data_IF_286578393291
#
_entry.id   IF_286578393291
#
_cell.length_a   1.000
_cell.length_b   1.000
_cell.length_c   1.000
_cell.angle_alpha   90.00
_cell.angle_beta   90.00
_cell.angle_gamma   90.00
#
_symmetry.space_group_name_H-M   'P 1'
#
loop_
_entity.id
_entity.type
_entity.pdbx_description
1 polymer ?
#
# COMPACT_ATOMS: atom_id res chain seq x y z
N UNK A 1 11.14 13.44 0.39
CA UNK A 1 10.29 13.26 -0.52
C UNK A 1 9.63 12.26 -0.93
N UNK A 2 8.55 11.57 -1.73
CA UNK A 2 8.39 10.35 -2.49
C UNK A 2 7.77 10.91 -3.62
N UNK A 3 8.63 10.42 -4.56
CA UNK A 3 9.10 10.49 -6.12
C UNK A 3 7.47 10.43 -6.46
N UNK A 4 6.67 11.37 -6.99
CA UNK A 4 5.38 11.12 -8.35
C UNK A 4 4.14 11.63 -6.65
N UNK A 5 4.68 11.81 -5.61
CA UNK A 5 3.02 11.85 -4.99
C UNK A 5 2.73 13.33 -5.09
N UNK A 6 2.59 14.05 -5.23
CA UNK A 6 1.99 15.08 -5.99
C UNK A 6 0.94 14.94 -7.15
N UNK A 7 1.85 14.36 -8.08
CA UNK A 7 0.60 14.09 -9.02
C UNK A 7 -0.71 13.02 -8.42
N UNK A 8 -0.01 12.17 -7.58
CA UNK A 8 -1.31 11.32 -6.60
C UNK A 8 -2.63 12.01 -6.09
N UNK A 9 -1.72 12.71 -5.50
CA UNK A 9 -2.42 14.20 -4.17
C UNK A 9 -3.43 14.88 -5.24
N UNK A 10 -2.99 15.16 -6.14
CA UNK A 10 -3.73 16.49 -7.24
C UNK A 10 -4.67 15.22 -7.49
N UNK A 11 -4.76 14.40 -8.58
CA UNK A 11 -5.43 13.28 -9.26
C UNK A 11 -6.72 12.83 -7.95
N UNK A 12 -5.91 12.45 -7.04
CA UNK A 12 -6.90 11.44 -5.88
C UNK A 12 -7.69 11.99 -4.91
N UNK A 13 -7.79 13.83 -5.21
CA UNK A 13 -8.39 14.85 -4.51
C UNK A 13 -9.62 14.62 -4.27
N UNK A 14 -10.31 14.30 -3.23
CA UNK A 14 -12.05 14.08 -2.78
C UNK A 14 -12.05 12.40 -2.65
N UNK A 15 -11.21 11.61 -3.09
CA UNK A 15 -10.99 10.28 -2.81
C UNK A 15 -10.27 9.67 -1.62
N UNK A 16 -10.19 11.02 -0.22
CA UNK A 16 -9.12 9.84 0.44
C UNK A 16 -9.46 9.00 1.68
N UNK A 17 -10.89 8.75 1.62
CA UNK A 17 -11.68 8.04 2.48
C UNK A 17 -11.73 6.17 1.63
N UNK A 18 -11.13 6.14 0.43
CA UNK A 18 -11.41 5.08 -0.29
C UNK A 18 -9.74 4.64 -0.24
N UNK A 19 -9.00 4.99 0.22
CA UNK A 19 -7.53 4.28 0.50
C UNK A 19 -6.95 4.60 1.80
N UNK A 20 -6.00 4.00 1.57
CA UNK A 20 -5.01 4.41 3.12
C UNK A 20 -3.41 3.47 2.08
N UNK A 21 -2.54 4.48 2.06
CA UNK A 21 -1.20 4.75 1.82
C UNK A 21 -0.57 3.67 2.84
N UNK A 22 0.04 2.84 2.46
CA UNK A 22 1.32 1.86 3.60
C UNK A 22 2.61 1.55 3.49
N UNK A 23 3.12 1.23 3.60
CA UNK A 23 4.59 0.85 3.47
C UNK A 23 5.74 1.70 3.53
N UNK A 24 6.57 1.46 2.62
CA UNK A 24 7.55 2.88 2.86
C UNK A 24 7.43 4.11 2.46
N UNK A 25 6.25 4.42 1.76
CA UNK A 25 5.62 6.02 1.03
C UNK A 25 5.24 6.56 2.73
N UNK A 26 4.15 6.02 3.40
CA UNK A 26 3.65 5.98 4.53
C UNK A 26 4.64 6.68 5.50
N UNK A 27 5.45 5.71 5.38
CA UNK A 27 6.48 6.23 7.01
C UNK A 27 7.52 7.48 6.28
N UNK A 28 7.62 8.03 4.91
CA UNK A 28 8.11 8.85 4.35
C UNK A 28 7.39 9.92 4.57
N UNK A 29 6.45 10.09 4.74
CA UNK A 29 5.07 10.56 4.47
C UNK A 29 5.08 11.62 6.03
N UNK A 30 5.15 10.89 7.00
CA UNK A 30 4.86 10.84 8.40
C UNK A 30 6.04 11.80 9.06
N UNK A 31 7.24 11.04 8.74
CA UNK A 31 8.27 11.89 9.21
C UNK A 31 8.57 12.67 8.47
N UNK A 32 8.40 12.89 7.58
CA UNK A 32 8.33 14.48 6.98
C UNK A 32 7.43 15.49 7.80
N UNK A 33 6.52 14.95 7.70
CA UNK A 33 5.40 15.57 8.82
C UNK A 33 6.01 15.94 10.18
N UNK A 34 6.50 15.02 10.73
CA UNK A 34 7.40 14.99 12.23
C UNK A 34 8.61 15.73 12.42
N UNK A 35 8.84 16.57 11.06
CA UNK A 35 10.19 16.93 10.65
C UNK A 35 11.62 16.31 11.37
N UNK A 36 11.62 15.08 10.74
CA UNK A 36 12.56 14.04 10.40
C UNK A 36 12.93 13.37 9.32
N UNK A 37 13.99 12.67 8.73
CA UNK A 37 14.69 12.70 7.60
C UNK A 37 13.94 11.49 7.79
N UNK A 38 13.86 10.54 6.40
CA UNK A 38 13.52 9.51 5.67
C UNK A 38 14.47 8.86 4.78
N UNK A 39 14.16 7.47 4.83
CA UNK A 39 15.12 7.04 3.19
C UNK A 39 14.47 7.12 2.17
N UNK A 40 14.53 7.55 0.70
CA UNK A 40 13.51 7.92 0.27
C UNK A 40 13.20 6.77 -0.37
N UNK A 41 11.89 6.82 -0.80
CA UNK A 41 10.78 6.14 -1.12
C UNK A 41 10.54 6.52 -2.59
N UNK A 42 9.58 5.63 -3.43
CA UNK A 42 9.21 6.08 -4.62
C UNK A 42 7.97 5.15 -5.71
N UNK A 43 7.79 4.36 -4.91
CA UNK A 43 6.68 3.11 -5.18
C UNK A 43 5.81 3.28 -3.12
N UNK A 44 4.18 3.38 -4.15
CA UNK A 44 2.76 3.48 -3.54
C UNK A 44 2.47 1.84 -2.73
N UNK A 45 2.05 1.50 -1.90
CA UNK A 45 1.79 0.60 -1.49
C UNK A 45 0.17 1.03 -1.15
N UNK A 46 -0.70 1.11 -1.89
CA UNK A 46 -1.84 1.49 -1.50
C UNK A 46 -3.30 0.37 -1.48
N UNK A 47 -4.03 -0.08 0.12
CA UNK A 47 -5.05 -0.19 0.54
C UNK A 47 -6.08 0.15 -0.17
N UNK A 48 -6.82 -0.53 -0.67
CA UNK A 48 -8.44 0.18 -1.08
C UNK A 48 -9.12 -0.28 0.40
N UNK A 49 -9.97 0.56 0.67
CA UNK A 49 -10.95 0.73 1.66
C UNK A 49 -12.51 0.34 0.93
N UNK A 50 -12.58 -1.03 1.11
CA UNK A 50 -13.91 -1.65 0.39
C UNK A 50 -15.25 -1.33 0.06
N UNK A 51 -15.67 -1.03 1.82
CA UNK A 51 -16.67 -0.49 2.48
C UNK A 51 -17.11 1.05 1.62
N UNK A 52 -15.91 1.65 1.22
CA UNK A 52 -15.86 3.01 0.42
C UNK A 52 -15.93 3.21 -0.65
N UNK A 53 -15.33 2.14 -1.34
CA UNK A 53 -14.64 2.17 -3.13
C UNK A 53 -16.14 2.30 -3.70
N UNK A 54 -16.15 2.95 -4.76
CA UNK A 54 -16.99 3.85 -5.89
C UNK A 54 -16.45 3.21 -7.16
N UNK A 55 -17.49 3.19 -8.32
CA UNK A 55 -17.51 3.14 -9.67
C UNK A 55 -16.20 4.26 -9.98
N UNK A 56 -16.66 5.37 -9.44
CA UNK A 56 -16.21 7.09 -9.76
C UNK A 56 -14.11 6.88 -9.32
N UNK A 57 -14.09 6.07 -8.47
CA UNK A 57 -12.87 5.75 -8.18
C UNK A 57 -12.24 4.74 -9.15
N UNK A 58 -12.58 3.51 -9.66
CA UNK A 58 -11.86 3.19 -10.29
C UNK A 58 -12.00 3.38 -11.84
N UNK A 59 -12.73 4.47 -12.10
CA UNK A 59 -12.55 5.05 -13.50
C UNK A 59 -11.31 5.82 -13.21
N UNK A 60 -10.91 6.75 -12.39
CA UNK A 60 -10.38 7.56 -12.11
C UNK A 60 -9.08 6.87 -12.10
N UNK A 61 -8.80 5.88 -11.40
CA UNK A 61 -7.98 5.20 -11.24
C UNK A 61 -7.27 4.61 -12.49
N UNK A 62 -8.38 3.94 -13.65
CA UNK A 62 -7.91 3.70 -15.01
C UNK A 62 -7.32 5.18 -15.48
N UNK A 63 -7.74 6.01 -15.32
CA UNK A 63 -7.31 7.22 -16.36
C UNK A 63 -5.94 7.69 -15.66
N UNK A 64 -5.52 7.46 -14.77
CA UNK A 64 -4.33 7.89 -13.58
C UNK A 64 -3.66 7.19 -14.40
N UNK A 65 -3.65 6.07 -14.66
CA UNK A 65 -2.89 4.06 -14.92
C UNK A 65 -2.60 4.79 -16.58
N UNK A 66 -3.68 5.47 -17.20
CA UNK A 66 -3.32 5.39 -18.91
C UNK A 66 -2.18 6.78 -19.20
N UNK A 67 -2.69 7.89 -18.28
CA UNK A 67 -2.03 8.92 -18.51
C UNK A 67 -0.52 9.03 -17.69
N UNK A 68 -0.16 8.35 -17.04
CA UNK A 68 1.09 7.94 -16.28
C UNK A 68 1.76 6.95 -17.53
N UNK A 69 0.84 6.21 -18.19
CA UNK A 69 1.52 5.23 -19.03
C UNK A 69 2.60 3.87 -18.50
N UNK A 70 1.96 3.70 -17.48
CA UNK A 70 2.04 3.15 -16.18
C UNK A 70 1.82 0.93 -17.56
N UNK A 71 2.79 0.08 -17.08
CA UNK A 71 2.81 -0.96 -17.76
C UNK A 71 2.05 -1.60 -16.12
N UNK A 72 1.38 -3.10 -16.60
CA UNK A 72 1.03 -3.48 -15.79
C UNK A 72 0.48 -4.76 -16.53
N UNK A 73 1.87 -5.44 -17.20
CA UNK A 73 2.12 -7.13 -17.21
C UNK A 73 3.40 -7.61 -16.70
N UNK A 74 3.09 -8.87 -16.32
CA UNK A 74 4.13 -9.49 -15.72
C UNK A 74 5.41 -9.61 -16.54
N UNK A 75 6.44 -9.36 -16.32
CA UNK A 75 7.36 -8.89 -17.27
C UNK A 75 7.95 -10.74 -17.67
N UNK A 76 7.99 -12.00 -16.79
CA UNK A 76 8.54 -13.08 -17.20
C UNK A 76 7.17 -13.73 -18.03
N UNK A 77 6.10 -13.58 -18.08
CA UNK A 77 4.89 -14.29 -18.46
C UNK A 77 4.09 -13.33 -19.80
N UNK A 78 4.20 -12.37 -19.40
CA UNK A 78 3.23 -10.99 -19.74
C UNK A 78 2.01 -11.55 -20.02
N UNK A 79 1.90 -11.71 -18.82
CA UNK A 79 0.63 -11.84 -18.30
C UNK A 79 -0.21 -10.46 -17.95
N UNK A 80 -1.46 -9.93 -17.81
CA UNK A 80 -1.71 -8.68 -17.20
C UNK A 80 -1.90 -9.07 -15.75
N UNK A 81 -1.38 -8.04 -14.83
CA UNK A 81 -1.40 -7.57 -13.54
C UNK A 81 -2.28 -6.74 -13.29
N UNK A 82 -3.26 -6.36 -13.05
CA UNK A 82 -4.12 -5.49 -12.59
C UNK A 82 -4.48 -5.50 -10.87
N UNK A 83 -2.83 -5.28 -10.21
CA UNK A 83 -3.08 -5.30 -8.99
C UNK A 83 -1.10 -4.60 -8.89
N UNK A 84 -0.84 -4.56 -9.94
CA UNK A 84 0.84 -3.68 -9.39
C UNK A 84 0.96 -3.14 -11.46
N UNK A 85 1.45 -1.79 -10.98
CA UNK A 85 1.58 -0.71 -12.38
C UNK A 85 3.07 -0.38 -11.86
N UNK A 86 3.78 -0.22 -13.18
CA UNK A 86 5.11 0.11 -12.69
C UNK A 86 5.51 0.52 -14.36
N UNK A 87 6.93 1.48 -14.00
CA UNK A 87 7.67 2.03 -15.23
C UNK A 87 6.49 2.75 -15.84
N UNK A 88 6.47 4.17 -15.05
CA UNK A 88 5.30 5.31 -15.86
C UNK A 88 6.43 6.25 -16.95
N UNK A 89 5.71 6.70 -17.71
CA UNK A 89 6.16 7.61 -18.57
C UNK A 89 7.44 8.24 -18.15
N UNK A 90 7.00 9.01 -16.33
CA UNK A 90 7.73 10.33 -16.38
C UNK A 90 8.09 10.22 -14.87
N UNK A 91 9.16 10.40 -14.16
CA UNK A 91 9.14 10.39 -12.94
C UNK A 91 8.02 11.79 -12.16
N UNK A 92 7.37 12.41 -12.64
CA UNK A 92 6.11 13.13 -12.12
C UNK A 92 5.30 11.87 -11.92
N UNK A 93 5.43 10.18 -11.76
CA UNK A 93 4.61 9.44 -11.45
C UNK A 93 5.50 8.84 -10.11
N UNK A 94 4.43 8.09 -8.97
CA UNK A 94 5.64 6.80 -8.61
C UNK A 94 5.76 6.25 -9.27
N UNK A 95 6.89 5.63 -9.05
CA UNK A 95 7.97 4.95 -9.83
C UNK A 95 6.51 3.33 -9.90
N UNK A 96 5.91 2.87 -8.69
CA UNK A 96 5.38 1.88 -9.30
C UNK A 96 4.00 2.05 -7.62
N UNK A 97 2.60 1.47 -8.23
CA UNK A 97 1.69 1.19 -7.45
C UNK A 97 1.52 -0.31 -7.47
N UNK A 98 1.16 -0.43 -5.82
CA UNK A 98 0.74 -1.59 -5.68
C UNK A 98 -0.59 -1.80 -4.74
N UNK A 99 -1.82 -2.41 -5.20
CA UNK A 99 -2.57 -2.77 -4.84
C UNK A 99 -3.28 -3.96 -3.93
N UNK A 100 -3.82 -3.57 -2.48
CA UNK A 100 -4.02 -3.53 -1.43
C UNK A 100 -5.66 -3.94 -1.04
N UNK A 101 -6.09 -4.95 -0.62
CA UNK A 101 -7.46 -5.26 0.08
C UNK A 101 -7.83 -6.44 0.75
N UNK A 102 -8.90 -6.42 1.62
CA UNK A 102 -9.06 -7.29 2.42
C UNK A 102 -10.14 -8.50 1.15
N UNK A 103 -10.46 -9.77 1.70
CA UNK A 103 -11.06 -11.01 0.93
C UNK A 103 -12.61 -10.51 1.10
N UNK A 104 -13.08 -10.70 -0.10
CA UNK A 104 -14.72 -10.20 -0.08
C UNK A 104 -15.58 -11.34 -0.12
N UNK A 105 -16.89 -11.16 0.77
CA UNK A 105 -17.58 -12.46 1.12
C UNK A 105 -18.42 -12.25 0.22
N UNK A 106 -18.36 -11.70 -0.34
CA UNK A 106 -19.06 -11.99 -1.75
C UNK A 106 -19.00 -13.03 -2.39
N UNK A 107 -17.28 -13.19 -2.68
CA UNK A 107 -16.68 -14.23 -3.87
C UNK A 107 -15.71 -15.53 -3.08
N UNK A 108 -16.40 -16.49 -3.53
CA UNK A 108 -15.82 -17.58 -3.13
C UNK A 108 -14.26 -17.51 -4.35
N UNK A 109 -13.46 -17.95 -3.21
CA UNK A 109 -12.02 -17.87 -3.41
C UNK A 109 -11.43 -18.93 -3.40
N UNK A 110 -10.81 -19.77 -3.96
CA UNK A 110 -9.88 -20.94 -3.36
C UNK A 110 -8.98 -20.44 -2.02
N UNK A 111 -8.54 -21.25 -1.08
CA UNK A 111 -8.02 -21.24 0.15
C UNK A 111 -6.56 -20.96 -0.26
N UNK A 112 -5.73 -21.07 -1.16
CA UNK A 112 -4.55 -20.32 -1.33
C UNK A 112 -4.42 -19.07 -2.27
N UNK A 113 -5.41 -18.44 -2.56
CA UNK A 113 -5.71 -17.37 -3.23
C UNK A 113 -5.42 -15.96 -2.43
N UNK A 114 -4.22 -15.49 -3.11
CA UNK A 114 -3.50 -14.12 -2.79
C UNK A 114 -3.64 -12.72 -3.41
N UNK A 115 -4.64 -13.10 -4.46
CA UNK A 115 -5.44 -11.60 -5.34
C UNK A 115 -6.92 -11.85 -5.37
N UNK A 116 -7.63 -10.66 -5.18
CA UNK A 116 -8.96 -10.94 -5.93
C UNK A 116 -9.17 -9.69 -5.99
N UNK A 117 -10.67 -9.74 -7.74
CA UNK A 117 -10.85 -8.72 -8.52
C UNK A 117 -11.37 -8.42 -7.44
N UNK A 118 -11.62 -6.42 -7.99
CA UNK A 118 -12.53 -5.04 -7.01
C UNK A 118 -13.65 -5.10 -7.67
N UNK A 119 -15.17 -5.42 -6.90
CA UNK A 119 -16.31 -5.22 -7.35
C UNK A 119 -16.28 -3.48 -7.42
N UNK A 120 -15.64 -3.37 -8.72
CA UNK A 120 -16.07 -2.07 -8.70
C UNK A 120 -16.76 -1.90 -10.19
N UNK A 121 -17.30 -2.61 -11.34
CA UNK A 121 -18.38 -2.45 -12.26
C UNK A 121 -17.77 -3.45 -13.43
N UNK A 122 -18.86 -4.23 -14.06
CA UNK A 122 -18.79 -5.18 -15.01
C UNK A 122 -17.99 -4.64 -16.20
N UNK A 123 -18.56 -3.24 -16.65
CA UNK A 123 -18.08 -2.36 -17.47
C UNK A 123 -16.49 -1.74 -17.87
N UNK A 124 -15.95 -1.82 -16.58
CA UNK A 124 -14.18 -1.50 -15.99
C UNK A 124 -13.62 -2.46 -15.81
N UNK A 125 -12.72 -2.90 -16.91
CA UNK A 125 -11.17 -3.52 -16.93
C UNK A 125 -11.09 -4.01 -15.42
N UNK A 126 -11.48 -5.12 -14.99
CA UNK A 126 -10.85 -5.51 -13.49
C UNK A 126 -9.94 -5.40 -13.09
N UNK A 127 -9.79 -4.38 -12.17
CA UNK A 127 -8.65 -4.05 -11.20
C UNK A 127 -8.67 -5.22 -10.05
N UNK A 128 -7.41 -5.77 -10.13
CA UNK A 128 -7.67 -6.85 -8.64
C UNK A 128 -6.55 -6.18 -7.85
N UNK A 129 -6.81 -6.50 -6.78
CA UNK A 129 -5.51 -6.10 -5.40
C UNK A 129 -5.09 -7.46 -4.74
N UNK A 130 -4.19 -7.39 -3.98
CA UNK A 130 -3.55 -8.38 -3.25
C UNK A 130 -3.51 -8.49 -1.60
N UNK A 131 -4.38 -9.61 -1.72
CA UNK A 131 -5.01 -9.92 -0.19
C UNK A 131 -4.35 -9.72 1.11
N UNK A 132 -5.04 -8.83 1.77
CA UNK A 132 -4.36 -8.50 3.24
C UNK A 132 -5.38 -10.06 4.43
N UNK A 133 -4.55 -9.93 5.08
CA UNK A 133 -5.02 -10.80 6.58
C UNK A 133 -6.29 -9.47 7.17
N UNK A 134 -7.34 -10.52 7.20
CA UNK A 134 -8.66 -9.26 7.51
C UNK A 134 -8.15 -8.63 8.88
N UNK A 135 -7.73 -9.55 10.06
CA UNK A 135 -7.35 -8.63 11.12
C UNK A 135 -6.55 -7.47 11.04
N UNK A 136 -5.46 -7.89 10.03
CA UNK A 136 -4.70 -6.42 9.86
C UNK A 136 -5.55 -5.35 8.85
N UNK A 137 -6.60 -6.03 8.07
CA UNK A 137 -7.52 -4.33 7.31
C UNK A 137 -8.45 -4.21 8.13
N UNK A 138 -8.82 -4.64 9.26
CA UNK A 138 -9.52 -4.01 10.12
C UNK A 138 -9.08 -3.06 11.24
N UNK A 139 -7.52 -3.31 11.95
CA UNK A 139 -6.86 -2.61 12.42
C UNK A 139 -6.60 -1.40 11.69
N UNK A 140 -6.24 -1.43 10.36
CA UNK A 140 -5.72 -0.45 9.39
C UNK A 140 -6.56 0.15 9.08
N UNK A 141 -8.16 0.35 9.19
CA UNK A 141 -9.27 1.66 9.14
C UNK A 141 -9.20 2.06 10.16
N UNK A 142 -8.75 1.57 11.63
CA UNK A 142 -8.75 2.34 12.78
C UNK A 142 -7.99 3.38 12.48
N UNK A 143 -6.65 2.61 12.08
CA UNK A 143 -5.19 4.13 12.20
C UNK A 143 -4.88 4.90 10.54
N UNK A 144 -6.27 5.07 10.32
CA UNK A 144 -5.86 6.11 8.68
C UNK A 144 -6.20 7.85 9.45
N UNK A 145 -5.41 8.33 8.92
CA UNK A 145 -4.75 9.86 9.14
C UNK A 145 -4.69 10.22 7.72
N UNK A 146 -5.03 11.48 7.41
CA UNK A 146 -4.96 12.56 6.83
C UNK A 146 -3.75 13.43 6.61
N UNK A 147 -2.59 13.34 5.92
CA UNK A 147 -1.63 14.28 6.43
C UNK A 147 -1.07 14.75 4.73
N UNK A 148 -1.28 15.84 4.47
CA UNK A 148 -0.83 16.66 3.44
C UNK A 148 -1.77 16.53 2.18
N UNK A 149 -3.00 16.16 2.51
CA UNK A 149 -3.97 15.78 1.39
C UNK A 149 -3.76 14.26 0.86
N UNK A 150 -3.45 13.36 1.20
CA UNK A 150 -3.70 12.09 1.49
C UNK A 150 -4.11 11.09 2.55
N UNK A 151 -4.61 10.21 2.31
CA UNK A 151 -4.80 9.13 3.35
C UNK A 151 -3.40 8.59 3.46
N UNK A 152 -2.50 7.86 5.07
CA UNK A 152 -1.83 7.43 5.40
C UNK A 152 -2.13 6.50 6.78
N UNK A 153 -1.72 5.23 6.59
CA UNK A 153 -1.29 4.58 7.89
C UNK A 153 -0.73 5.20 8.88
N UNK A 154 -1.03 5.63 10.18
CA UNK A 154 -0.36 6.71 11.39
C UNK A 154 0.60 5.52 11.62
N UNK A 155 1.57 6.13 12.40
CA UNK A 155 2.64 5.47 12.80
C UNK A 155 2.39 4.83 14.09
N UNK A 156 1.77 4.35 14.92
CA UNK A 156 1.45 3.63 15.72
C UNK A 156 0.58 2.29 15.48
N UNK A 157 -0.03 2.34 13.96
CA UNK A 157 -0.62 1.23 13.30
C UNK A 157 0.56 0.58 11.97
N UNK A 158 1.28 1.47 11.68
CA UNK A 158 2.33 0.60 10.80
C UNK A 158 3.47 0.06 11.29
N UNK A 159 3.83 0.55 12.66
CA UNK A 159 4.51 -0.65 13.25
C UNK A 159 4.34 -1.97 13.46
N UNK A 160 3.19 -2.38 13.53
CA UNK A 160 2.38 -3.99 13.50
C UNK A 160 2.90 -4.29 12.18
N UNK A 161 2.69 -3.49 10.83
CA UNK A 161 2.51 -4.05 9.73
C UNK A 161 3.84 -4.38 9.09
N UNK A 162 5.50 -3.30 9.50
CA UNK A 162 6.70 -3.53 9.91
C UNK A 162 6.94 -4.38 10.09
N UNK A 163 6.88 -4.93 11.70
CA UNK A 163 7.61 -5.82 12.37
C UNK A 163 7.04 -7.14 11.74
N UNK A 164 5.41 -7.44 11.51
CA UNK A 164 5.17 -8.88 10.69
C UNK A 164 5.98 -9.27 9.40
N UNK A 165 5.84 -8.20 8.75
CA UNK A 165 6.88 -8.41 7.52
C UNK A 165 8.56 -8.31 7.67
N UNK A 166 8.93 -8.12 8.60
CA UNK A 166 10.40 -7.93 9.46
C UNK A 166 9.92 -9.30 9.92
N UNK A 167 9.37 -10.19 10.35
CA UNK A 167 9.34 -11.46 11.02
C UNK A 167 8.97 -12.54 10.21
N UNK A 168 8.27 -12.32 9.49
CA UNK A 168 8.33 -13.00 7.77
C UNK A 168 9.63 -13.68 6.98
N UNK A 169 9.78 -12.14 6.94
CA UNK A 169 11.16 -12.46 6.15
C UNK A 169 12.11 -13.27 6.75
N UNK A 170 12.18 -12.90 8.29
CA UNK A 170 13.28 -13.63 9.25
C UNK A 170 12.85 -15.36 9.11
N UNK A 171 11.59 -15.28 9.57
CA UNK A 171 11.35 -16.95 9.40
C UNK A 171 11.79 -17.63 8.03
N UNK A 172 11.30 -16.80 6.78
CA UNK A 172 11.36 -17.64 5.60
C UNK A 172 13.01 -17.71 5.42
N UNK A 173 13.86 -16.62 5.59
CA UNK A 173 15.16 -17.02 5.67
C UNK A 173 15.45 -17.93 6.21
N UNK A 174 15.29 -18.07 7.63
CA UNK A 174 15.47 -19.34 8.40
C UNK A 174 15.14 -20.73 8.04
N UNK A 175 14.25 -20.76 7.28
CA UNK A 175 13.31 -22.17 6.35
C UNK A 175 14.08 -22.20 5.16
N UNK A 176 15.66 -21.46 4.52
CA UNK A 176 16.16 -21.87 3.68
C UNK A 176 15.72 -21.22 2.49
N UNK A 177 14.80 -20.23 2.56
CA UNK A 177 14.23 -19.43 0.99
C UNK A 177 15.17 -18.39 0.34
N UNK A 178 15.49 -17.57 -0.34
CA UNK A 178 15.91 -16.69 -1.01
C UNK A 178 15.34 -15.44 -0.46
N UNK A 179 16.04 -15.06 0.51
CA UNK A 179 15.36 -13.58 1.14
C UNK A 179 16.51 -12.93 1.42
N UNK A 180 16.04 -11.82 0.60
CA UNK A 180 17.41 -10.57 0.53
C UNK A 180 17.34 -9.87 1.90
N UNK A 181 18.47 -10.24 2.43
CA UNK A 181 18.87 -9.51 4.03
C UNK A 181 18.11 -7.96 4.29
N UNK A 182 18.65 -7.20 2.77
CA UNK A 182 18.70 -5.72 2.88
C UNK A 182 17.16 -5.70 3.20
N UNK A 183 16.04 -6.56 2.82
CA UNK A 183 15.05 -6.36 3.14
C UNK A 183 14.39 -6.63 4.17
N UNK A 184 15.19 -7.35 5.03
CA UNK A 184 14.65 -7.48 6.61
C UNK A 184 15.23 -6.54 7.25
N UNK A 185 16.50 -6.22 7.09
CA UNK A 185 17.09 -4.33 7.61
C UNK A 185 16.08 -3.79 7.40
N UNK A 186 15.60 -3.68 6.62
CA UNK A 186 14.85 -2.04 5.96
C UNK A 186 13.57 -2.21 6.89
N UNK A 187 12.88 -3.40 6.91
CA UNK A 187 11.25 -3.29 7.50
C UNK A 187 11.84 -3.46 8.89
N UNK A 188 13.32 -3.79 9.88
CA UNK A 188 13.05 -3.92 10.93
C UNK A 188 14.01 -2.13 11.25
N UNK A 189 14.39 -1.16 10.64
CA UNK A 189 15.02 0.07 10.46
C UNK A 189 13.43 1.33 10.39
N UNK A 190 12.85 0.35 9.72
CA UNK A 190 11.78 1.09 9.67
C UNK A 190 10.41 1.46 10.76
N UNK A 191 10.73 0.43 11.30
CA UNK A 191 10.58 0.09 12.60
C UNK A 191 10.72 1.21 14.00
N UNK A 192 12.45 1.00 14.17
CA UNK A 192 12.67 1.92 15.36
C UNK A 192 12.44 3.33 14.74
N UNK A 193 12.82 3.38 13.24
CA UNK A 193 12.53 4.94 12.89
C UNK A 193 10.98 5.75 13.19
N UNK A 194 9.95 4.69 13.25
CA UNK A 194 8.45 4.99 13.34
C UNK A 194 7.89 4.85 14.91
N UNK A 195 9.38 4.64 15.87
CA UNK A 195 9.23 4.95 17.10
C UNK A 195 9.33 6.39 17.43
N UNK A 196 9.96 6.88 17.01
CA UNK A 196 10.47 8.54 17.60
C UNK A 196 9.05 9.29 17.11
N UNK A 197 8.19 9.07 16.39
CA UNK A 197 6.65 9.69 16.36
C UNK A 197 5.52 9.32 17.25
N UNK A 198 6.02 8.05 17.98
CA UNK A 198 5.01 7.63 19.22
C UNK A 198 5.28 8.32 20.20
N UNK A 199 4.05 8.75 20.68
CA UNK A 199 3.92 9.17 22.37
C UNK A 199 3.68 8.11 22.94
N UNK A 200 4.59 8.18 24.08
CA UNK A 200 4.66 7.11 25.14
C UNK A 200 2.97 6.64 25.66
N UNK A 201 2.01 8.01 25.49
CA UNK A 201 0.85 7.63 26.22
C UNK A 201 -0.31 6.68 24.94
N UNK A 202 0.69 6.89 23.95
CA UNK A 202 -0.14 5.86 22.76
C UNK A 202 -0.15 4.27 22.91
N UNK A 203 -1.85 3.77 23.22
CA UNK A 203 -2.04 2.52 23.40
C UNK A 203 -2.49 1.81 21.43
N UNK A 204 -1.77 0.94 21.65
CA UNK A 204 -2.50 0.27 19.76
C UNK A 204 -2.42 -1.21 20.48
N UNK A 205 -3.46 -2.02 20.29
CA UNK A 205 -3.70 -3.57 20.22
C UNK A 205 -3.28 -3.90 19.33
N UNK A 206 -2.36 -4.70 18.46
CA UNK A 206 -1.83 -5.10 17.22
C UNK A 206 -2.41 -6.67 17.23
N UNK A 207 -3.10 -7.03 16.12
CA UNK A 207 -3.77 -8.61 15.51
C UNK A 207 -2.31 -9.55 15.83
#
# INVERSE_FOLDING_TARGET
MVTGIDSFKEWFKGYEEQYAIIGGTACDILMTEGGLDFRATKDIDLVLIIEALDVNFGKKFWEYVKQAGYEHCNKSSGVPQFYRFSHPVSNQYPAMIELFTRKLDAIQLPEDTVITPLPIDEDISSLSAILLDDDYYEFLKQGKVTVDGVTVLDAAYLIPFKAKAWMDLTDRKAAGEHVDSKNIKKHKNDVFRLTELIDPATKVVAP
#
